data_IF_959930946104
#
_entry.id   IF_959930946104
#
_cell.length_a   1.000
_cell.length_b   1.000
_cell.length_c   1.000
_cell.angle_alpha   90.00
_cell.angle_beta   90.00
_cell.angle_gamma   90.00
#
_symmetry.space_group_name_H-M   'P 1'
#
loop_
_entity.id
_entity.type
_entity.pdbx_description
1 polymer ?
#
# COMPACT_ATOMS: atom_id res chain seq x y z
N UNK A 1 -2.54 -21.93 4.53
CA UNK A 1 -1.96 -22.00 5.63
C UNK A 1 -0.78 -20.70 5.60
N UNK A 2 -0.03 -21.26 4.93
CA UNK A 2 1.52 -20.60 4.73
C UNK A 2 1.04 -19.14 4.09
N UNK A 3 0.11 -18.57 3.35
CA UNK A 3 -0.29 -17.58 2.90
C UNK A 3 -1.13 -16.64 4.04
N UNK A 4 -1.65 -16.97 4.97
CA UNK A 4 -2.25 -16.58 6.03
C UNK A 4 -1.32 -16.18 7.20
N UNK A 5 0.25 -17.49 7.28
CA UNK A 5 1.17 -16.92 8.55
C UNK A 5 1.82 -15.45 7.44
N UNK A 6 2.16 -15.72 6.39
CA UNK A 6 3.49 -14.46 5.52
C UNK A 6 2.20 -13.51 5.64
N UNK A 7 0.59 -12.62 5.36
CA UNK A 7 -0.05 -12.09 5.64
C UNK A 7 -0.09 -11.24 7.07
N UNK A 8 -0.09 -12.13 7.94
CA UNK A 8 -0.37 -11.43 9.13
C UNK A 8 1.06 -11.23 9.82
N UNK A 9 2.10 -11.72 9.19
CA UNK A 9 3.58 -11.43 9.39
C UNK A 9 4.53 -10.40 8.82
N UNK A 10 3.71 -9.58 7.69
CA UNK A 10 3.72 -8.42 7.13
C UNK A 10 4.20 -7.55 8.00
N UNK A 11 4.74 -6.74 7.76
CA UNK A 11 5.36 -5.23 8.64
C UNK A 11 3.91 -4.20 8.31
N UNK A 12 3.41 -3.44 8.83
CA UNK A 12 2.69 -2.42 8.34
C UNK A 12 3.27 -0.69 8.59
N UNK A 13 3.98 -1.03 7.28
CA UNK A 13 5.39 0.11 6.87
C UNK A 13 5.01 1.11 7.02
N UNK A 14 3.50 1.52 6.15
CA UNK A 14 2.90 2.86 5.83
C UNK A 14 2.89 4.01 6.96
N UNK A 15 1.87 3.41 7.85
CA UNK A 15 1.72 4.08 9.55
C UNK A 15 2.84 4.45 10.01
N UNK A 16 4.05 3.52 9.94
CA UNK A 16 5.45 4.30 10.57
C UNK A 16 6.06 5.41 9.56
N UNK A 17 6.01 5.39 8.50
CA UNK A 17 6.75 6.20 7.29
C UNK A 17 5.92 7.56 7.80
N UNK A 18 4.32 7.55 7.86
CA UNK A 18 3.13 8.58 7.80
C UNK A 18 3.69 9.48 9.70
N UNK A 19 3.83 8.53 10.57
CA UNK A 19 4.36 9.15 11.78
C UNK A 19 5.49 9.54 11.54
N UNK A 20 6.40 9.22 10.70
CA UNK A 20 7.84 10.23 10.65
C UNK A 20 7.55 11.34 9.89
N UNK A 21 7.04 11.11 8.69
CA UNK A 21 6.19 12.57 8.01
C UNK A 21 5.74 13.50 8.87
N UNK A 22 4.38 13.43 9.90
CA UNK A 22 4.32 14.00 10.90
C UNK A 22 5.08 15.19 12.09
N UNK A 23 6.12 13.96 12.35
CA UNK A 23 7.58 14.77 12.93
C UNK A 23 8.13 15.26 11.70
N UNK A 24 8.22 15.04 10.77
CA UNK A 24 9.78 15.64 9.86
C UNK A 24 8.72 17.21 9.04
N UNK A 25 7.92 17.10 9.60
CA UNK A 25 7.07 18.47 8.74
C UNK A 25 6.82 19.50 10.01
N UNK A 26 6.59 20.39 8.91
CA UNK A 26 6.56 21.90 10.28
C UNK A 26 5.02 22.51 9.96
N UNK A 27 4.43 22.20 8.78
CA UNK A 27 3.28 22.51 8.77
C UNK A 27 2.57 21.71 8.29
N UNK A 28 0.66 21.53 7.56
CA UNK A 28 -0.16 21.19 7.28
C UNK A 28 0.23 21.16 5.86
N UNK A 29 0.75 22.11 5.16
CA UNK A 29 1.21 21.90 3.66
C UNK A 29 1.88 20.91 3.00
N UNK A 30 3.23 20.74 4.60
CA UNK A 30 4.69 19.99 3.87
C UNK A 30 3.99 18.68 4.10
N UNK A 31 3.09 18.65 5.32
CA UNK A 31 2.24 17.00 5.55
C UNK A 31 1.59 16.63 4.55
N UNK A 32 0.78 17.43 3.78
CA UNK A 32 0.29 16.64 2.16
C UNK A 32 0.73 16.55 1.54
N UNK A 33 2.16 17.00 1.10
CA UNK A 33 2.92 17.09 0.29
C UNK A 33 3.62 15.86 0.25
N UNK A 34 3.90 15.32 1.35
CA UNK A 34 4.91 13.96 1.78
C UNK A 34 3.70 13.09 1.55
N UNK A 35 2.74 13.02 2.27
CA UNK A 35 1.59 12.38 1.79
C UNK A 35 1.47 11.87 -0.21
N UNK A 36 1.01 13.15 -0.48
CA UNK A 36 0.88 13.13 -2.27
C UNK A 36 2.25 12.79 -2.89
N UNK A 37 3.51 12.49 -1.91
CA UNK A 37 4.68 11.98 -2.81
C UNK A 37 5.05 10.74 -2.39
N UNK A 38 3.84 10.28 -1.68
CA UNK A 38 4.19 8.73 -0.72
C UNK A 38 3.27 8.07 -1.53
N UNK A 39 1.84 8.79 -1.70
CA UNK A 39 1.28 7.93 -3.26
C UNK A 39 1.37 7.93 -4.39
N UNK A 40 1.89 8.93 -4.45
CA UNK A 40 2.93 8.99 -6.25
C UNK A 40 4.09 7.61 -6.31
N UNK A 41 4.51 7.54 -5.02
CA UNK A 41 5.64 6.25 -4.94
C UNK A 41 5.16 5.00 -4.74
N UNK A 42 4.15 5.20 -4.41
CA UNK A 42 3.36 3.90 -4.28
C UNK A 42 2.43 3.49 -5.83
N UNK A 43 2.20 4.34 -6.58
CA UNK A 43 1.77 4.06 -7.79
C UNK A 43 2.61 3.68 -8.91
N UNK A 44 3.98 4.13 -8.54
CA UNK A 44 5.22 3.84 -9.26
C UNK A 44 5.36 2.25 -9.00
N UNK A 45 5.39 1.85 -7.86
CA UNK A 45 5.83 0.87 -7.30
C UNK A 45 4.87 0.07 -8.00
N UNK A 46 3.63 0.10 -7.86
CA UNK A 46 1.97 -0.79 -8.39
C UNK A 46 2.76 -0.74 -10.28
N UNK A 47 2.96 0.19 -10.89
CA UNK A 47 3.36 0.22 -12.06
C UNK A 47 4.53 -0.69 -12.74
N UNK A 48 5.86 -0.53 -11.98
CA UNK A 48 6.82 -1.10 -12.40
C UNK A 48 6.98 -2.67 -11.81
N UNK A 49 6.47 -2.55 -10.39
CA UNK A 49 6.58 -3.97 -9.68
C UNK A 49 6.17 -5.15 -10.19
N UNK A 50 5.04 -5.35 -10.81
CA UNK A 50 4.95 -6.29 -11.48
C UNK A 50 5.06 -6.86 -12.58
N UNK A 51 5.35 -6.07 -13.75
CA UNK A 51 6.44 -6.60 -14.39
C UNK A 51 7.48 -7.01 -14.40
N UNK A 52 8.56 -6.04 -13.31
CA UNK A 52 9.88 -6.55 -13.17
C UNK A 52 9.88 -7.82 -12.38
N UNK A 53 8.86 -8.09 -11.52
CA UNK A 53 8.47 -9.49 -10.55
C UNK A 53 8.51 -10.51 -11.79
N UNK A 54 7.98 -10.42 -12.53
CA UNK A 54 7.36 -11.18 -14.00
C UNK A 54 8.87 -11.50 -14.80
N UNK A 55 9.37 -10.57 -14.89
CA UNK A 55 10.48 -10.88 -15.79
C UNK A 55 11.53 -11.44 -15.61
N UNK A 56 11.63 -11.22 -13.77
CA UNK A 56 12.43 -11.78 -12.78
C UNK A 56 12.41 -13.31 -13.00
N UNK A 57 11.00 -13.64 -12.81
CA UNK A 57 10.91 -15.22 -12.65
C UNK A 57 11.01 -15.74 -13.97
N UNK A 58 10.50 -15.26 -15.20
CA UNK A 58 10.61 -15.73 -16.22
C UNK A 58 12.48 -15.77 -16.51
N UNK A 59 13.19 -15.06 -16.33
CA UNK A 59 14.31 -15.00 -17.04
C UNK A 59 15.54 -15.64 -16.35
N UNK A 60 15.40 -15.65 -14.88
CA UNK A 60 15.90 -16.31 -14.30
C UNK A 60 15.70 -17.49 -13.46
N UNK A 61 14.67 -17.61 -12.49
CA UNK A 61 13.72 -18.93 -12.20
C UNK A 61 12.57 -18.59 -11.17
N UNK A 62 11.88 -19.54 -10.73
CA UNK A 62 10.35 -19.05 -10.31
C UNK A 62 10.58 -17.95 -9.03
N UNK A 63 11.30 -18.37 -8.56
CA UNK A 63 11.72 -17.67 -7.28
C UNK A 63 12.17 -16.08 -6.92
N UNK A 64 12.58 -15.77 -7.87
CA UNK A 64 13.78 -14.99 -8.16
C UNK A 64 12.89 -13.46 -7.89
N UNK A 65 11.70 -12.99 -7.93
CA UNK A 65 10.83 -11.92 -7.84
C UNK A 65 10.47 -12.13 -5.90
N UNK A 66 10.45 -12.83 -5.13
CA UNK A 66 10.24 -13.17 -4.13
C UNK A 66 11.82 -13.01 -3.42
N UNK A 67 12.58 -13.32 -4.06
CA UNK A 67 13.80 -13.16 -3.46
C UNK A 67 14.55 -11.93 -3.51
N UNK A 68 14.27 -11.08 -4.55
CA UNK A 68 14.48 -9.49 -4.76
C UNK A 68 13.68 -8.58 -3.54
N UNK A 69 12.32 -9.09 -3.48
CA UNK A 69 11.39 -8.65 -2.47
C UNK A 69 11.84 -8.44 -1.37
N UNK A 70 12.48 -10.12 -0.81
CA UNK A 70 12.78 -10.02 0.51
C UNK A 70 14.19 -9.39 1.03
N UNK A 71 15.14 -9.54 -0.20
CA UNK A 71 16.20 -8.08 -0.28
C UNK A 71 15.84 -6.71 0.03
N UNK A 72 15.01 -6.42 -0.52
CA UNK A 72 14.68 -4.85 -0.11
C UNK A 72 13.57 -4.70 0.31
N UNK A 73 12.83 -5.40 0.97
CA UNK A 73 12.53 -4.91 2.42
C UNK A 73 13.34 -5.09 3.64
N UNK A 74 14.09 -6.14 3.74
CA UNK A 74 14.92 -6.03 4.64
C UNK A 74 15.78 -5.14 4.69
N UNK A 75 16.74 -4.14 3.52
CA UNK A 75 17.55 -3.46 3.16
C UNK A 75 16.94 -2.20 3.81
N UNK A 76 15.73 -1.83 3.37
CA UNK A 76 14.79 -1.03 3.29
C UNK A 76 14.55 -0.81 4.62
N UNK A 77 13.86 -1.95 5.50
CA UNK A 77 13.76 -2.11 6.77
C UNK A 77 14.75 -1.81 7.65
N UNK A 78 16.05 -1.96 7.60
CA UNK A 78 17.39 -1.59 8.29
C UNK A 78 17.82 -0.40 7.93
N UNK A 79 17.37 -0.19 6.79
CA UNK A 79 17.99 1.54 6.53
C UNK A 79 16.63 2.62 7.11
N UNK A 80 15.48 2.40 7.55
CA UNK A 80 14.39 3.06 7.99
C UNK A 80 14.52 3.03 9.28
N UNK A 81 14.87 1.66 10.29
CA UNK A 81 15.10 1.67 11.27
C UNK A 81 16.79 2.95 12.02
N UNK A 82 17.58 2.58 11.35
CA UNK A 82 18.65 3.24 11.18
C UNK A 82 18.56 4.92 11.18
N UNK A 83 17.42 5.34 10.99
CA UNK A 83 17.08 6.66 11.14
C UNK A 83 16.27 7.46 11.94
N UNK A 84 17.29 7.80 12.91
CA UNK A 84 16.93 8.01 14.73
C UNK A 84 16.19 9.40 14.22
N UNK A 85 16.73 10.24 14.01
CA UNK A 85 16.48 11.86 13.83
C UNK A 85 15.08 11.89 13.09
N UNK A 86 14.42 11.41 12.46
CA UNK A 86 12.77 11.55 12.42
C UNK A 86 11.83 10.50 13.04
N UNK A 87 12.49 9.93 13.87
CA UNK A 87 11.75 8.87 14.97
C UNK A 87 10.74 9.72 15.99
N UNK A 88 9.67 9.48 15.71
CA UNK A 88 8.66 10.25 16.59
C UNK A 88 9.15 9.95 17.98
N UNK A 89 9.12 11.48 18.95
CA UNK A 89 9.29 11.03 20.19
C UNK A 89 7.96 9.70 20.81
N UNK A 90 7.97 8.84 21.74
CA UNK A 90 7.55 8.19 22.19
C UNK A 90 6.71 8.96 23.64
N UNK A 91 5.74 9.55 23.14
CA UNK A 91 4.70 9.75 24.36
C UNK A 91 4.58 8.61 25.12
N UNK A 92 4.99 8.66 26.19
CA UNK A 92 4.69 7.77 27.29
C UNK A 92 2.63 8.63 27.72
N UNK A 93 1.89 8.18 27.13
CA UNK A 93 0.58 8.67 27.27
C UNK A 93 0.15 8.12 28.80
N UNK A 94 0.44 8.80 29.87
CA UNK A 94 0.04 8.19 31.25
C UNK A 94 -1.54 7.25 31.07
N UNK A 95 -1.33 6.21 32.26
CA UNK A 95 -1.88 5.27 31.83
C UNK A 95 -3.17 5.29 31.88
N UNK A 96 -4.29 6.21 31.36
CA UNK A 96 -5.22 6.42 31.21
C UNK A 96 -5.34 5.02 30.17
N UNK A 97 -5.79 3.68 30.47
CA UNK A 97 -6.23 3.10 29.61
C UNK A 97 -7.37 3.17 28.72
N UNK A 98 -6.79 4.24 27.57
CA UNK A 98 -7.93 4.65 27.00
C UNK A 98 -8.79 3.31 26.11
N UNK A 99 -10.29 3.30 25.80
CA UNK A 99 -11.19 2.89 25.03
C UNK A 99 -10.03 1.52 24.22
N UNK A 100 -10.26 0.43 23.93
CA UNK A 100 -9.33 -0.20 22.52
C UNK A 100 -9.93 0.31 21.98
N UNK A 101 -9.02 0.64 20.48
CA UNK A 101 -9.94 1.23 19.03
C UNK A 101 -10.98 0.13 18.97
N UNK A 102 -11.45 -0.94 19.01
CA UNK A 102 -12.19 -1.83 18.63
C UNK A 102 -13.55 -1.28 19.44
N UNK A 103 -13.64 -0.77 20.44
CA UNK A 103 -14.95 -0.16 21.11
C UNK A 103 -15.36 1.06 20.86
N UNK A 104 -14.57 2.02 19.61
CA UNK A 104 -15.05 2.67 19.21
C UNK A 104 -16.21 2.70 17.66
N UNK A 105 -17.42 3.30 17.96
CA UNK A 105 -18.54 3.34 16.95
C UNK A 105 -17.46 3.81 15.60
N UNK A 106 -18.08 2.41 14.43
CA UNK A 106 -17.50 2.99 13.15
C UNK A 106 -16.17 2.22 12.62
N UNK A 107 -15.10 2.22 13.54
CA UNK A 107 -13.91 1.32 13.56
C UNK A 107 -14.62 -0.33 12.99
N UNK A 108 -15.52 -1.01 13.32
CA UNK A 108 -16.36 -2.23 12.93
C UNK A 108 -16.42 -2.19 11.40
N UNK A 109 -17.09 -1.00 11.15
CA UNK A 109 -17.56 -0.34 9.15
C UNK A 109 -16.11 -0.30 9.00
N UNK A 110 -15.53 0.72 9.56
CA UNK A 110 -14.04 0.43 8.42
C UNK A 110 -13.25 -1.24 8.00
N UNK A 111 -13.46 -1.82 9.03
CA UNK A 111 -12.55 -2.76 9.08
C UNK A 111 -13.36 -3.93 8.11
N UNK A 112 -14.64 -3.64 8.02
CA UNK A 112 -15.54 -4.35 7.51
C UNK A 112 -14.64 -4.42 5.84
N UNK A 113 -15.17 -2.64 5.29
CA UNK A 113 -14.47 -1.94 4.29
C UNK A 113 -13.13 -2.58 3.99
N UNK A 114 -12.54 -2.67 4.94
CA UNK A 114 -10.98 -3.13 4.48
C UNK A 114 -11.29 -4.53 3.81
N UNK A 115 -11.34 -5.12 4.72
CA UNK A 115 -11.59 -6.58 4.22
C UNK A 115 -12.36 -6.74 2.84
N UNK A 116 -13.66 -6.40 2.10
CA UNK A 116 -13.82 -6.10 0.93
C UNK A 116 -12.81 -5.57 -0.12
N UNK A 117 -12.59 -4.44 0.64
CA UNK A 117 -11.22 -4.14 -0.13
C UNK A 117 -10.11 -4.79 -0.87
N UNK A 118 -9.32 -5.78 0.19
CA UNK A 118 -8.78 -6.59 -0.26
C UNK A 118 -9.15 -7.86 -0.65
N UNK A 119 -10.49 -8.18 -0.36
CA UNK A 119 -11.01 -9.29 -1.17
C UNK A 119 -10.93 -9.12 -2.53
N UNK A 120 -11.29 -7.84 -3.05
CA UNK A 120 -11.46 -6.89 -4.69
C UNK A 120 -10.00 -6.87 -5.16
N UNK A 121 -8.90 -6.38 -4.36
CA UNK A 121 -7.88 -6.09 -5.21
C UNK A 121 -7.11 -7.78 -5.02
N UNK A 122 -7.18 -8.71 -4.20
CA UNK A 122 -6.46 -10.33 -4.05
C UNK A 122 -7.24 -10.79 -5.02
N UNK A 123 -8.42 -10.85 -5.31
CA UNK A 123 -9.35 -11.48 -6.24
C UNK A 123 -8.88 -11.18 -7.71
N UNK A 124 -8.88 -9.86 -8.01
CA UNK A 124 -8.50 -9.01 -9.24
C UNK A 124 -6.94 -10.32 -9.58
N UNK A 125 -6.17 -9.67 -8.77
CA UNK A 125 -4.93 -10.48 -9.30
C UNK A 125 -4.83 -12.13 -9.71
N UNK A 126 -5.29 -12.82 -8.51
CA UNK A 126 -5.63 -14.46 -8.79
C UNK A 126 -6.55 -14.20 -10.17
N UNK A 127 -7.15 -13.50 -11.32
CA UNK A 127 -8.10 -13.79 -11.89
C UNK A 127 -6.73 -13.18 -12.82
N UNK A 128 -5.80 -12.31 -13.24
CA UNK A 128 -5.05 -11.64 -13.97
C UNK A 128 -3.67 -13.36 -13.88
N UNK A 129 -3.79 -14.07 -12.92
CA UNK A 129 -2.40 -14.73 -13.07
C UNK A 129 -3.39 -15.61 -13.69
N UNK A 130 -4.47 -16.20 -13.51
CA UNK A 130 -5.35 -17.49 -14.15
C UNK A 130 -5.51 -17.17 -15.74
N UNK A 131 -6.07 -15.84 -15.80
CA UNK A 131 -6.24 -15.74 -17.30
C UNK A 131 -5.08 -16.03 -17.98
N UNK A 132 -3.85 -15.32 -17.69
CA UNK A 132 -2.50 -15.14 -18.49
C UNK A 132 -2.36 -16.41 -18.48
N UNK A 133 -1.86 -17.46 -17.48
CA UNK A 133 -1.79 -19.32 -17.51
C UNK A 133 -2.55 -19.81 -18.73
N UNK A 134 -4.14 -19.61 -18.60
CA UNK A 134 -4.58 -20.33 -19.62
C UNK A 134 -4.61 -19.95 -21.21
N UNK A 135 -3.91 -18.29 -21.17
CA UNK A 135 -3.73 -18.21 -22.79
C UNK A 135 -2.29 -18.26 -22.62
N UNK A 136 -1.66 -19.34 -22.58
CA UNK A 136 -0.37 -19.73 -22.45
C UNK A 136 0.42 -18.65 -22.70
N UNK A 137 0.41 -17.22 -21.69
CA UNK A 137 1.41 -16.64 -22.11
C UNK A 137 1.59 -15.64 -20.32
N UNK A 138 2.65 -16.37 -19.79
CA UNK A 138 2.70 -16.09 -18.41
C UNK A 138 2.53 -14.37 -17.91
N UNK A 139 3.49 -13.67 -19.05
CA UNK A 139 3.65 -12.58 -19.14
C UNK A 139 2.65 -11.24 -18.86
N UNK A 140 1.89 -12.26 -19.63
CA UNK A 140 0.17 -11.04 -19.30
C UNK A 140 -0.34 -10.56 -18.39
N UNK A 141 0.06 -11.51 -17.19
CA UNK A 141 -0.19 -11.63 -15.62
C UNK A 141 0.18 -9.27 -15.50
N UNK A 142 1.64 -9.26 -15.30
CA UNK A 142 2.28 -8.56 -15.17
C UNK A 142 1.62 -7.18 -15.98
N UNK A 143 1.59 -7.25 -17.08
CA UNK A 143 0.78 -6.32 -17.94
C UNK A 143 -0.60 -6.02 -17.89
N UNK A 144 -1.69 -6.61 -17.54
CA UNK A 144 -2.85 -6.63 -16.58
C UNK A 144 -2.62 -5.82 -15.77
N UNK A 145 -1.53 -6.32 -14.71
CA UNK A 145 -1.84 -4.93 -12.86
C UNK A 145 -1.41 -4.19 -13.58
N UNK A 146 -0.36 -4.14 -14.45
CA UNK A 146 -0.11 -2.13 -14.77
C UNK A 146 -1.06 -1.79 -15.12
N UNK A 147 -1.70 -2.73 -16.56
CA UNK A 147 -2.69 -1.53 -16.76
C UNK A 147 -4.03 -0.96 -15.63
N UNK A 148 -4.26 -1.95 -14.84
CA UNK A 148 -4.82 -1.58 -13.88
C UNK A 148 -4.56 -0.56 -13.06
N UNK A 149 -2.80 -0.82 -13.08
CA UNK A 149 -2.09 0.68 -11.65
C UNK A 149 -2.22 1.39 -12.41
N UNK A 150 -2.30 2.15 -13.96
CA UNK A 150 -2.33 3.12 -14.92
C UNK A 150 -3.64 3.56 -14.68
N UNK A 151 -4.43 2.68 -14.63
CA UNK A 151 -5.49 3.44 -14.79
C UNK A 151 -6.18 4.01 -12.96
N UNK A 152 -6.05 2.92 -12.19
CA UNK A 152 -6.02 3.70 -10.71
C UNK A 152 -5.36 5.31 -10.42
N UNK A 153 -3.88 5.48 -10.92
CA UNK A 153 -3.11 6.50 -11.25
C UNK A 153 -4.05 7.56 -12.00
N UNK A 154 -4.74 7.42 -12.99
CA UNK A 154 -4.97 8.26 -13.91
C UNK A 154 -6.51 8.40 -13.22
N UNK A 155 -6.92 7.72 -12.99
CA UNK A 155 -8.55 7.96 -11.97
C UNK A 155 -7.88 9.47 -10.69
N UNK A 156 -7.02 8.54 -9.73
CA UNK A 156 -6.37 9.42 -8.37
C UNK A 156 -6.36 10.94 -9.26
N UNK A 157 -4.97 11.31 -10.12
CA UNK A 157 -4.91 12.41 -10.80
C UNK A 157 -6.18 13.59 -10.53
N UNK A 158 -6.87 12.55 -11.95
CA UNK A 158 -8.28 13.15 -12.25
C UNK A 158 -8.85 13.90 -10.76
N UNK A 159 -9.02 12.79 -10.17
CA UNK A 159 -10.00 13.04 -9.00
C UNK A 159 -9.39 14.25 -7.66
N UNK A 160 -7.85 14.27 -7.81
CA UNK A 160 -6.71 15.38 -7.18
C UNK A 160 -7.60 16.48 -8.25
N UNK A 161 -7.65 16.49 -9.19
CA UNK A 161 -7.05 17.78 -9.81
C UNK A 161 -9.19 18.00 -9.25
N UNK A 162 -9.84 17.52 -9.23
CA UNK A 162 -11.21 17.97 -8.93
C UNK A 162 -11.15 18.58 -7.79
N UNK A 163 -11.59 20.27 -7.95
CA UNK A 163 -11.80 21.16 -6.55
C UNK A 163 -13.01 20.13 -5.82
N UNK A 164 -13.33 19.67 -5.36
CA UNK A 164 -15.01 18.95 -4.55
C UNK A 164 -15.15 19.59 -3.71
N UNK A 165 -16.01 20.80 -3.23
CA UNK A 165 -17.06 21.76 -2.53
C UNK A 165 -17.07 20.84 -1.09
N UNK A 166 -17.29 19.18 -1.36
CA UNK A 166 -18.76 18.04 -0.93
C UNK A 166 -18.26 17.94 0.38
N UNK A 167 -18.59 18.22 1.47
CA UNK A 167 -17.83 16.84 2.46
C UNK A 167 -17.55 15.57 2.71
N UNK A 168 -16.59 15.78 3.27
CA UNK A 168 -15.62 14.45 3.32
C UNK A 168 -15.98 12.95 3.26
N UNK A 169 -17.44 13.12 3.80
CA UNK A 169 -17.86 12.20 3.37
C UNK A 169 -18.60 11.40 2.55
N UNK A 170 -19.11 12.39 1.42
CA UNK A 170 -19.75 12.60 0.17
C UNK A 170 -18.55 11.94 -0.57
N UNK A 171 -17.36 12.82 -0.76
CA UNK A 171 -16.01 11.89 -1.44
C UNK A 171 -15.68 10.65 -1.45
N UNK A 172 -15.86 10.41 0.21
CA UNK A 172 -16.03 8.36 0.16
C UNK A 172 -16.88 7.62 -0.58
N UNK A 173 -18.28 8.23 -0.73
CA UNK A 173 -19.24 7.85 -1.56
C UNK A 173 -19.36 7.63 -3.09
N UNK A 174 -18.24 8.63 -3.75
CA UNK A 174 -18.13 8.53 -4.46
C UNK A 174 -17.00 8.05 -5.45
N UNK A 175 -16.01 8.34 -4.32
CA UNK A 175 -14.78 7.44 -4.97
C UNK A 175 -14.95 6.22 -4.83
#
# INVERSE_FOLDING_TARGET
ILGIISGASQPTIGPFIRARWKNATKNRQQENTAFAMESVLDEVIFIFGPPLVTFLCVVFYDASGLLLAAILVTLGGIWLSSQHKTQPEIHVVGAERGKAALRYPGIFSLFLVYILLGAVFGAAEVIAVAFSRENGSPQLAGALITAWSVGSLAAGIAMGAIHFKNKLSHRFLIA
#
